data_IF_440718851237
#
_entry.id   IF_440718851237
#
_cell.length_a   1.000
_cell.length_b   1.000
_cell.length_c   1.000
_cell.angle_alpha   90.00
_cell.angle_beta   90.00
_cell.angle_gamma   90.00
#
_symmetry.space_group_name_H-M   'P 1'
#
loop_
_entity.id
_entity.type
_entity.pdbx_description
1 polymer ?
#
# COMPACT_ATOMS: atom_id res chain seq x y z
N UNK A 1 -47.11 28.18 -47.67
CA UNK A 1 -46.18 28.26 -48.10
C UNK A 1 -45.08 28.04 -47.33
N UNK A 2 -44.25 26.23 -47.44
CA UNK A 2 -42.88 26.04 -47.76
C UNK A 2 -41.92 26.96 -46.83
N UNK A 3 -41.20 26.47 -45.87
CA UNK A 3 -40.20 25.58 -45.98
C UNK A 3 -40.06 24.47 -45.27
N UNK A 4 -39.62 23.05 -45.33
CA UNK A 4 -39.11 22.06 -44.33
C UNK A 4 -37.26 22.86 -44.34
N UNK A 5 -37.50 22.84 -43.06
CA UNK A 5 -35.99 23.37 -42.40
C UNK A 5 -35.66 21.54 -41.50
N UNK A 6 -35.08 20.76 -42.54
CA UNK A 6 -33.96 20.02 -41.79
C UNK A 6 -33.60 19.91 -40.66
N UNK A 7 -33.75 19.03 -39.85
CA UNK A 7 -32.70 17.88 -38.91
C UNK A 7 -31.51 18.34 -38.52
N UNK A 8 -31.60 18.20 -36.88
CA UNK A 8 -30.62 17.82 -36.70
C UNK A 8 -30.71 17.45 -34.83
N UNK A 9 -31.14 16.42 -35.24
CA UNK A 9 -31.41 16.11 -33.60
C UNK A 9 -29.82 15.72 -32.83
N UNK A 10 -29.60 16.86 -31.63
CA UNK A 10 -28.46 16.84 -31.05
C UNK A 10 -29.03 15.60 -30.17
N UNK A 11 -28.77 15.22 -29.88
CA UNK A 11 -28.40 13.68 -28.65
C UNK A 11 -27.20 13.98 -27.38
N UNK A 12 -27.44 14.87 -26.73
CA UNK A 12 -26.28 15.05 -26.23
C UNK A 12 -26.33 13.79 -25.02
N UNK A 13 -25.46 12.64 -25.85
CA UNK A 13 -25.09 11.85 -24.57
C UNK A 13 -24.28 12.64 -23.46
N UNK A 14 -24.78 13.04 -22.57
CA UNK A 14 -24.11 13.15 -21.37
C UNK A 14 -23.24 12.50 -20.91
N UNK A 15 -22.01 12.98 -20.88
CA UNK A 15 -20.50 11.68 -20.34
C UNK A 15 -20.69 12.16 -18.96
N UNK A 16 -20.86 11.55 -17.97
CA UNK A 16 -20.91 12.12 -16.39
C UNK A 16 -19.55 11.65 -16.61
N UNK A 17 -18.54 12.83 -15.95
CA UNK A 17 -16.95 11.85 -15.80
C UNK A 17 -17.34 10.90 -14.43
N UNK A 18 -16.99 9.91 -14.76
CA UNK A 18 -16.95 9.20 -13.28
C UNK A 18 -15.66 9.30 -12.57
N UNK A 19 -16.25 10.17 -11.44
CA UNK A 19 -15.10 10.32 -10.45
C UNK A 19 -14.81 9.09 -10.19
N UNK A 20 -13.27 9.04 -10.62
CA UNK A 20 -12.73 7.65 -10.28
C UNK A 20 -11.82 8.19 -8.38
N UNK A 21 -12.57 7.63 -7.51
CA UNK A 21 -12.37 8.32 -6.32
C UNK A 21 -12.30 6.68 -5.59
N UNK A 22 -10.70 6.06 -5.82
CA UNK A 22 -10.38 4.68 -5.46
C UNK A 22 -9.31 4.82 -4.55
N UNK A 23 -8.94 5.71 -3.73
CA UNK A 23 -7.56 6.04 -2.58
C UNK A 23 -8.62 4.82 -1.09
N UNK A 24 -8.54 4.03 -1.46
CA UNK A 24 -8.28 3.10 -0.06
C UNK A 24 -7.05 3.91 0.67
N UNK A 25 -7.80 4.24 1.65
CA UNK A 25 -6.62 4.76 2.61
C UNK A 25 -6.55 3.18 3.18
N UNK A 26 -5.29 2.88 2.80
CA UNK A 26 -4.65 1.03 3.17
C UNK A 26 -4.21 1.48 4.88
N UNK A 27 -4.99 1.29 5.53
CA UNK A 27 -4.61 1.81 6.82
C UNK A 27 -3.36 0.74 7.39
N UNK A 28 -2.40 1.25 7.77
CA UNK A 28 -1.55 0.19 9.04
C UNK A 28 -2.03 0.23 10.01
N UNK A 29 -2.42 -0.98 10.95
CA UNK A 29 -2.81 -1.35 12.03
C UNK A 29 -1.92 -1.66 12.97
N UNK A 30 -1.70 -1.47 14.10
CA UNK A 30 0.03 -1.38 15.19
C UNK A 30 -1.32 -2.49 16.36
N UNK A 31 -1.27 -3.64 16.05
CA UNK A 31 -1.76 -4.66 17.00
C UNK A 31 -1.11 -4.71 18.61
N UNK A 32 -0.18 -4.55 18.59
CA UNK A 32 0.85 -4.55 19.79
C UNK A 32 2.16 -3.99 19.47
N UNK A 33 2.68 -3.09 20.54
CA UNK A 33 3.93 -2.31 20.56
C UNK A 33 5.22 -3.17 19.48
N UNK A 34 5.49 -2.16 18.66
CA UNK A 34 6.68 -3.21 17.48
C UNK A 34 5.90 -3.73 16.58
N UNK A 35 4.53 -4.13 16.64
CA UNK A 35 4.07 -4.63 15.36
C UNK A 35 3.16 -4.10 14.36
N UNK A 36 3.81 -4.20 13.34
CA UNK A 36 2.88 -3.50 12.40
C UNK A 36 1.96 -4.40 11.33
N UNK A 37 0.58 -4.57 10.98
CA UNK A 37 0.34 -5.02 9.90
C UNK A 37 -0.07 -4.24 9.20
N UNK A 38 -0.65 -4.26 7.56
CA UNK A 38 -1.41 -3.68 6.47
C UNK A 38 -2.25 -5.45 6.43
N UNK A 39 -3.28 -5.30 4.96
CA UNK A 39 -4.06 -6.06 4.43
C UNK A 39 -3.97 -7.43 4.56
N UNK A 40 -2.19 -7.77 4.58
CA UNK A 40 -2.00 -8.71 4.06
C UNK A 40 -0.87 -9.56 4.44
N UNK A 41 0.10 -8.85 5.62
CA UNK A 41 1.53 -9.25 6.31
C UNK A 41 1.22 -8.21 7.73
N UNK A 42 1.94 -8.89 8.55
CA UNK A 42 2.37 -8.57 9.68
C UNK A 42 4.08 -8.32 9.66
N UNK A 43 4.42 -7.43 10.20
CA UNK A 43 5.95 -7.26 10.69
C UNK A 43 6.13 -6.72 11.94
N UNK A 44 7.57 -7.17 12.49
CA UNK A 44 8.14 -6.65 13.33
C UNK A 44 9.86 -6.17 13.08
N UNK A 45 10.52 -5.62 14.66
CA UNK A 45 11.91 -5.26 13.94
C UNK A 45 12.79 -6.54 13.45
N UNK A 46 12.03 -7.92 13.05
CA UNK A 46 13.10 -9.02 12.92
C UNK A 46 12.32 -8.37 10.71
N UNK A 47 11.40 -8.38 10.60
CA UNK A 47 10.74 -7.85 9.50
C UNK A 47 9.72 -8.48 9.23
N UNK A 48 9.23 -9.31 8.03
CA UNK A 48 8.04 -10.08 7.52
C UNK A 48 7.91 -10.93 8.60
N UNK A 49 6.31 -11.08 9.26
CA UNK A 49 6.61 -12.31 10.03
C UNK A 49 5.18 -13.60 9.85
N UNK A 50 5.65 -14.31 9.28
CA UNK A 50 4.63 -15.40 9.02
C UNK A 50 3.74 -15.93 10.28
N UNK A 51 3.87 -15.66 11.51
CA UNK A 51 3.80 -16.22 12.85
C UNK A 51 2.81 -14.83 13.58
N UNK A 52 3.36 -13.61 13.04
CA UNK A 52 2.54 -12.57 13.40
C UNK A 52 0.91 -12.69 12.35
N UNK A 53 1.48 -12.49 11.20
CA UNK A 53 0.46 -12.32 9.96
C UNK A 53 -0.29 -13.82 10.19
N UNK A 54 -0.08 -14.89 10.86
CA UNK A 54 -1.08 -15.66 11.58
C UNK A 54 -2.10 -15.33 12.25
N UNK A 55 -1.58 -14.68 13.43
CA UNK A 55 -1.59 -13.97 14.71
C UNK A 55 -2.93 -13.16 14.26
N UNK A 56 -2.54 -12.14 13.59
CA UNK A 56 -3.28 -10.89 13.71
C UNK A 56 -4.38 -10.59 12.41
N UNK A 57 -3.85 -11.59 10.87
CA UNK A 57 -4.64 -11.55 10.05
C UNK A 57 -5.26 -12.99 9.69
N UNK A 58 -5.19 -14.20 10.66
CA UNK A 58 -5.64 -15.02 10.34
C UNK A 58 -4.94 -16.35 9.67
N UNK A 59 -5.25 -17.65 9.86
CA UNK A 59 -4.51 -18.85 8.92
C UNK A 59 -4.06 -18.61 7.97
N UNK A 60 -5.23 -18.34 6.99
CA UNK A 60 -5.32 -18.37 5.91
C UNK A 60 -4.23 -17.08 5.00
N UNK A 61 -4.23 -16.03 5.63
CA UNK A 61 -3.32 -15.41 5.17
C UNK A 61 -1.79 -15.63 5.44
N UNK A 62 -1.74 -16.16 6.71
CA UNK A 62 -0.46 -16.80 7.00
C UNK A 62 0.24 -17.79 6.17
N UNK A 63 -0.90 -18.72 6.29
CA UNK A 63 -0.37 -19.74 5.01
C UNK A 63 -0.15 -19.17 3.15
N UNK A 64 -0.82 -17.92 2.93
CA UNK A 64 -0.50 -17.21 1.84
C UNK A 64 0.90 -16.99 1.83
N UNK A 65 0.86 -16.09 2.71
CA UNK A 65 2.59 -15.25 2.62
C UNK A 65 3.80 -16.55 2.59
N UNK A 66 3.22 -17.50 4.06
CA UNK A 66 4.23 -18.62 3.51
C UNK A 66 4.71 -20.05 2.81
N UNK A 67 3.13 -19.79 1.49
CA UNK A 67 3.28 -20.24 0.69
C UNK A 67 3.91 -19.60 -1.04
N UNK A 68 4.32 -18.14 -0.42
CA UNK A 68 5.56 -17.79 -1.61
C UNK A 68 7.19 -18.36 -1.22
N UNK A 69 7.75 -18.21 -2.57
CA UNK A 69 8.79 -18.47 -2.63
C UNK A 69 10.01 -17.46 -1.13
N UNK A 70 10.95 -17.97 -1.08
CA UNK A 70 11.86 -17.27 -0.58
C UNK A 70 12.64 -15.79 -1.27
N UNK A 71 12.05 -15.21 -0.37
CA UNK A 71 12.05 -13.29 -0.48
C UNK A 71 12.81 -12.85 0.70
N UNK A 72 13.17 -11.49 0.21
CA UNK A 72 14.06 -10.95 0.96
C UNK A 72 12.41 -10.30 2.31
N UNK A 73 12.68 -10.66 3.83
CA UNK A 73 12.03 -10.84 4.60
C UNK A 73 11.94 -9.29 5.36
N UNK A 74 13.37 -8.53 5.38
CA UNK A 74 13.77 -7.50 5.67
C UNK A 74 13.79 -5.75 4.81
N UNK A 75 13.32 -5.94 3.64
CA UNK A 75 12.77 -4.94 3.24
C UNK A 75 11.68 -5.18 2.33
N UNK A 76 10.82 -4.20 2.48
CA UNK A 76 9.32 -4.50 2.62
C UNK A 76 8.37 -3.01 2.24
N UNK A 77 6.91 -3.60 1.34
CA UNK A 77 6.47 -2.38 1.36
C UNK A 77 4.89 -2.84 1.83
N UNK A 78 4.62 -1.77 2.61
CA UNK A 78 3.09 -1.65 2.92
C UNK A 78 2.23 -1.35 1.78
N UNK A 79 0.77 -1.66 1.97
CA UNK A 79 -0.11 -1.43 0.94
C UNK A 79 -0.87 0.34 0.72
N UNK A 80 -0.09 1.08 1.95
CA UNK A 80 -0.05 2.36 1.75
C UNK A 80 1.41 3.02 0.74
N UNK A 81 1.94 2.17 0.75
CA UNK A 81 3.11 2.43 0.00
C UNK A 81 4.43 3.01 0.63
N UNK A 82 4.16 2.88 2.33
CA UNK A 82 5.68 2.87 2.73
C UNK A 82 6.27 2.06 3.01
N UNK A 83 7.71 1.81 2.10
CA UNK A 83 8.68 1.59 2.10
C UNK A 83 9.84 1.60 3.75
N UNK A 84 9.79 0.15 4.32
CA UNK A 84 10.83 -0.16 5.01
C UNK A 84 11.88 -1.03 5.17
N UNK A 85 13.22 -0.62 5.77
CA UNK A 85 14.48 -1.67 5.90
C UNK A 85 14.66 -1.57 6.99
N UNK A 86 14.63 -2.90 7.70
CA UNK A 86 15.22 -3.18 8.56
C UNK A 86 16.44 -3.03 9.24
N UNK A 87 17.47 -3.66 8.28
CA UNK A 87 19.02 -3.12 8.24
C UNK A 87 19.36 -1.74 8.86
N UNK A 88 18.48 -0.80 7.58
CA UNK A 88 18.60 0.67 7.89
C UNK A 88 17.65 1.06 8.74
N UNK A 89 17.19 0.40 9.79
CA UNK A 89 16.24 0.90 10.41
C UNK A 89 15.37 2.08 10.22
N UNK A 90 14.54 2.36 9.29
CA UNK A 90 14.18 3.34 8.74
C UNK A 90 12.77 3.15 7.54
N UNK A 91 11.53 3.88 7.85
CA UNK A 91 10.84 3.84 6.41
C UNK A 91 11.03 4.39 5.85
N UNK A 92 10.49 4.89 4.58
CA UNK A 92 10.28 5.95 3.61
C UNK A 92 8.83 6.04 3.45
N UNK A 93 8.20 6.73 2.90
CA UNK A 93 7.26 7.24 2.19
C UNK A 93 7.56 7.18 0.54
N UNK A 94 6.74 5.95 0.09
CA UNK A 94 6.53 5.38 -1.05
C UNK A 94 7.96 4.52 -1.82
N UNK A 95 7.66 3.40 -2.60
CA UNK A 95 8.90 2.50 -3.24
C UNK A 95 9.89 3.39 -4.12
N UNK A 96 10.06 4.37 -3.97
CA UNK A 96 10.70 4.63 -5.28
C UNK A 96 11.94 5.15 -4.93
N UNK A 97 12.52 4.59 -5.74
CA UNK A 97 14.42 4.81 -5.73
C UNK A 97 14.84 6.08 -7.00
N UNK A 98 16.29 6.35 -6.29
CA UNK A 98 16.82 7.71 -7.41
C UNK A 98 17.46 7.24 -8.30
N UNK A 99 17.85 7.61 -9.00
CA UNK A 99 18.49 6.84 -10.29
C UNK A 99 19.72 6.40 -10.28
N UNK A 100 20.32 5.79 -8.55
CA UNK A 100 21.57 4.86 -8.44
C UNK A 100 20.68 3.48 -8.01
N UNK A 101 19.09 3.74 -7.95
CA UNK A 101 18.45 2.25 -7.17
C UNK A 101 18.86 2.55 -5.71
N UNK A 102 18.98 4.39 -5.00
CA UNK A 102 18.90 3.75 -3.64
C UNK A 102 16.88 4.43 -2.88
N UNK A 103 16.75 3.71 -2.19
CA UNK A 103 15.20 4.23 -1.70
C UNK A 103 15.39 5.91 -1.50
N UNK A 104 14.79 6.79 -2.20
CA UNK A 104 14.67 7.62 -2.60
C UNK A 104 13.39 8.66 -1.91
N UNK A 105 12.70 7.99 -0.88
CA UNK A 105 11.25 8.48 -0.16
C UNK A 105 12.17 8.94 0.81
N UNK A 106 11.32 10.53 0.97
CA UNK A 106 11.46 11.15 2.38
C UNK A 106 10.89 9.96 3.84
N UNK A 107 11.63 10.04 4.68
CA UNK A 107 11.41 9.85 6.13
C UNK A 107 10.30 9.24 6.23
N UNK A 108 9.08 8.61 6.60
CA UNK A 108 7.92 7.76 7.94
C UNK A 108 8.33 8.13 8.51
N UNK A 109 8.28 9.37 9.86
CA UNK A 109 8.87 8.99 10.78
C UNK A 109 7.61 8.32 12.05
N UNK A 110 6.64 8.14 11.47
CA UNK A 110 5.55 7.49 12.36
C UNK A 110 5.35 6.55 12.16
N UNK A 111 5.84 5.56 10.67
CA UNK A 111 6.01 4.49 10.52
C UNK A 111 7.54 3.80 11.23
N UNK A 112 8.48 4.28 11.02
CA UNK A 112 9.76 4.23 11.68
C UNK A 112 9.69 4.48 13.38
N UNK A 113 8.84 5.32 13.99
CA UNK A 113 9.39 5.45 15.53
C UNK A 113 8.06 4.37 16.09
N UNK A 114 6.83 3.53 15.05
CA UNK A 114 6.05 2.89 15.70
C UNK A 114 6.95 1.28 15.45
N UNK A 115 7.73 1.00 14.34
CA UNK A 115 8.04 -0.43 14.40
C UNK A 115 9.64 -0.23 14.66
N UNK A 116 10.48 1.33 15.08
CA UNK A 116 12.25 0.72 15.60
C UNK A 116 11.53 1.43 17.34
N UNK A 117 11.16 2.05 17.34
CA UNK A 117 11.47 3.13 18.66
C UNK A 117 12.10 4.41 18.43
N UNK A 118 12.34 4.58 17.25
CA UNK A 118 13.16 5.75 17.17
C UNK A 118 12.76 7.23 16.82
#
# INVERSE_FOLDING_TARGET
>A
MKKIVTMLVFVFVGIVPVLSGAAETNSLSTPAPGVICDSYLCVDVDGVSNILTTKYLGAKKGKQLAAQDEFDRTAFTFTNGVHCDIKEKVCRKNRYFDADGNPSGAIDGTTTQLLFGQ
#
